data_IF_417670963359
#
_entry.id   IF_417670963359
#
_cell.length_a   1.000
_cell.length_b   1.000
_cell.length_c   1.000
_cell.angle_alpha   90.00
_cell.angle_beta   90.00
_cell.angle_gamma   90.00
#
_symmetry.space_group_name_H-M   'P 1'
#
loop_
_entity.id
_entity.type
_entity.pdbx_description
1 polymer ?
#
# COMPACT_ATOMS: atom_id res chain seq x y z
N UNK A 1 -8.39 -12.49 18.43
CA UNK A 1 -9.87 -12.10 17.92
C UNK A 1 -9.80 -13.70 16.99
N UNK A 2 -10.54 -14.46 17.04
CA UNK A 2 -10.86 -15.46 16.50
C UNK A 2 -12.47 -15.82 16.33
N UNK A 3 -12.82 -16.01 15.08
CA UNK A 3 -14.06 -16.92 14.81
C UNK A 3 -15.19 -17.10 15.32
N UNK A 4 -14.78 -17.92 17.31
CA UNK A 4 -15.85 -17.77 18.42
C UNK A 4 -16.40 -16.16 18.65
N UNK A 5 -15.10 -15.17 18.45
CA UNK A 5 -15.28 -13.97 19.33
C UNK A 5 -16.35 -12.95 18.29
N UNK A 6 -16.57 -13.50 16.96
CA UNK A 6 -17.35 -12.76 16.12
C UNK A 6 -18.08 -13.37 15.95
N UNK A 7 -18.42 -15.02 15.55
CA UNK A 7 -19.71 -15.26 15.92
C UNK A 7 -20.66 -15.22 17.65
N UNK A 8 -19.96 -14.66 18.41
CA UNK A 8 -20.95 -14.29 19.50
C UNK A 8 -21.31 -12.85 19.38
N UNK A 9 -21.34 -12.15 18.85
CA UNK A 9 -21.72 -10.90 17.82
C UNK A 9 -22.80 -11.15 17.18
N UNK A 10 -22.46 -12.27 15.98
CA UNK A 10 -23.91 -12.71 15.03
C UNK A 10 -23.46 -13.53 14.06
N UNK A 11 -24.37 -15.13 14.34
CA UNK A 11 -24.30 -16.28 13.40
C UNK A 11 -24.89 -15.80 12.27
N UNK A 12 -25.54 -14.80 11.99
CA UNK A 12 -26.78 -14.44 10.90
C UNK A 12 -26.42 -13.59 9.99
N UNK A 13 -25.46 -12.86 10.06
CA UNK A 13 -24.87 -12.08 9.19
C UNK A 13 -23.02 -11.62 9.03
N UNK A 14 -23.04 -11.18 8.03
CA UNK A 14 -21.47 -11.70 7.67
C UNK A 14 -20.51 -10.32 8.62
N UNK A 15 -19.54 -10.61 9.01
CA UNK A 15 -18.69 -9.88 9.71
C UNK A 15 -17.33 -10.12 9.01
N UNK A 16 -16.60 -8.72 8.90
CA UNK A 16 -15.97 -8.30 8.23
C UNK A 16 -14.66 -7.34 9.27
N UNK A 17 -13.66 -7.81 10.21
CA UNK A 17 -13.20 -7.00 10.82
C UNK A 17 -11.65 -6.74 10.02
N UNK A 18 -11.22 -5.60 10.16
CA UNK A 18 -9.42 -5.17 9.31
C UNK A 18 -8.95 -4.47 10.73
N UNK A 19 -7.31 -4.70 10.30
CA UNK A 19 -6.89 -4.47 11.71
C UNK A 19 -6.22 -2.68 10.48
N UNK A 20 -6.08 -1.31 11.48
CA UNK A 20 -5.83 -0.41 10.91
C UNK A 20 -5.15 -0.34 9.98
N UNK A 21 -4.41 -1.04 9.83
CA UNK A 21 -2.97 -0.86 8.87
C UNK A 21 -2.98 -2.14 8.00
N UNK A 22 -4.51 -2.69 7.11
CA UNK A 22 -5.12 -3.52 6.10
C UNK A 22 -4.13 -4.69 6.04
N UNK A 23 -3.38 -5.64 6.82
CA UNK A 23 -2.11 -6.54 6.83
C UNK A 23 -2.96 -7.79 7.48
N UNK A 24 -3.82 -7.68 8.36
CA UNK A 24 -5.14 -8.93 8.76
C UNK A 24 -6.14 -8.26 8.99
N UNK A 25 -7.35 -9.47 8.86
CA UNK A 25 -8.26 -9.17 8.98
C UNK A 25 -9.16 -10.77 9.48
N UNK A 26 -10.18 -10.67 10.43
CA UNK A 26 -11.33 -11.53 10.71
C UNK A 26 -12.29 -11.63 10.23
N UNK A 27 -12.87 -12.64 10.19
CA UNK A 27 -13.89 -12.97 9.30
C UNK A 27 -14.70 -13.77 10.36
N UNK A 28 -16.11 -13.87 10.44
CA UNK A 28 -17.12 -14.78 11.76
C UNK A 28 -17.32 -16.32 10.41
N UNK A 29 -17.50 -17.39 11.19
CA UNK A 29 -18.13 -18.29 10.17
C UNK A 29 -19.27 -18.47 9.52
N UNK A 30 -20.53 -17.56 9.51
CA UNK A 30 -21.60 -17.05 8.59
C UNK A 30 -20.21 -16.21 7.25
N UNK A 31 -19.44 -15.61 7.11
CA UNK A 31 -18.77 -14.72 5.62
C UNK A 31 -17.99 -16.06 5.78
N UNK A 32 -17.28 -16.43 6.00
CA UNK A 32 -16.50 -17.51 5.46
C UNK A 32 -17.41 -19.07 4.36
N UNK A 33 -18.41 -19.47 5.15
CA UNK A 33 -19.26 -20.17 4.78
C UNK A 33 -20.01 -19.56 3.59
N UNK A 34 -20.32 -18.49 3.20
CA UNK A 34 -20.95 -17.78 2.19
C UNK A 34 -19.78 -17.29 1.18
N UNK A 35 -18.80 -17.55 1.56
CA UNK A 35 -17.39 -17.34 0.80
C UNK A 35 -17.10 -18.71 0.29
N UNK A 36 -17.71 -19.51 1.01
CA UNK A 36 -17.47 -21.30 0.51
C UNK A 36 -15.70 -21.74 0.67
N UNK A 37 -15.46 -20.96 1.89
CA UNK A 37 -14.20 -21.64 3.07
C UNK A 37 -15.04 -22.25 4.05
N UNK A 38 -14.14 -23.75 3.65
CA UNK A 38 -14.48 -24.69 4.86
C UNK A 38 -13.11 -25.77 5.30
N UNK A 39 -13.22 -26.28 6.23
CA UNK A 39 -12.20 -27.55 6.44
C UNK A 39 -11.83 -28.30 5.01
N UNK A 40 -12.38 -28.49 4.33
CA UNK A 40 -12.15 -29.64 2.94
C UNK A 40 -11.69 -28.55 1.70
N UNK A 41 -11.99 -27.18 2.07
CA UNK A 41 -11.42 -26.08 0.86
C UNK A 41 -11.07 -24.25 1.71
N UNK A 42 -9.65 -24.76 2.25
CA UNK A 42 -8.94 -23.38 2.99
C UNK A 42 -7.67 -23.07 2.18
N UNK A 43 -8.65 -22.17 1.59
CA UNK A 43 -7.16 -20.81 0.65
C UNK A 43 -6.61 -20.45 1.26
N UNK A 44 -5.12 -19.90 0.38
CA UNK A 44 -4.14 -19.54 1.04
C UNK A 44 -4.28 -17.97 1.56
N UNK A 45 -3.54 -17.72 2.78
CA UNK A 45 -4.02 -16.74 3.36
C UNK A 45 -4.65 -16.97 4.33
N UNK A 46 -5.97 -18.21 4.48
CA UNK A 46 -6.68 -17.62 5.51
C UNK A 46 -5.84 -19.20 6.65
N UNK A 47 -5.69 -18.64 7.43
CA UNK A 47 -5.08 -19.21 9.12
C UNK A 47 -6.26 -20.90 9.76
N UNK A 48 -6.06 -21.65 10.27
CA UNK A 48 -6.53 -22.05 10.53
C UNK A 48 -6.20 -22.88 12.37
N UNK A 49 -7.14 -23.41 13.09
CA UNK A 49 -6.94 -23.93 14.03
C UNK A 49 -6.32 -24.92 14.07
N UNK A 50 -5.89 -25.12 15.77
CA UNK A 50 -5.17 -26.90 15.66
C UNK A 50 -5.51 -27.52 15.43
N UNK A 51 -7.66 -27.90 15.07
CA UNK A 51 -8.05 -28.99 14.87
C UNK A 51 -8.00 -29.00 13.11
N UNK A 52 -7.50 -27.79 12.20
CA UNK A 52 -7.58 -27.87 10.69
C UNK A 52 -8.85 -27.00 10.70
N UNK A 53 -9.33 -26.38 10.70
CA UNK A 53 -10.56 -25.66 10.92
C UNK A 53 -10.32 -23.96 10.60
N UNK A 54 -10.51 -23.50 9.35
CA UNK A 54 -10.71 -21.73 9.27
C UNK A 54 -10.61 -21.38 10.41
N UNK A 55 -9.80 -20.77 11.24
CA UNK A 55 -10.03 -19.61 12.42
C UNK A 55 -10.36 -18.45 12.48
N UNK A 56 -11.09 -17.95 11.16
CA UNK A 56 -11.65 -16.48 11.03
C UNK A 56 -10.07 -15.71 10.41
N UNK A 57 -8.96 -15.61 11.09
CA UNK A 57 -7.54 -14.67 10.15
C UNK A 57 -8.06 -14.94 8.95
N UNK A 58 -7.56 -13.70 8.10
CA UNK A 58 -7.02 -13.48 7.20
C UNK A 58 -5.74 -12.86 6.77
N UNK A 59 -5.14 -13.04 6.12
CA UNK A 59 -3.61 -12.68 5.93
C UNK A 59 -3.06 -11.82 4.58
N UNK A 60 -2.92 -10.84 4.62
CA UNK A 60 -2.74 -9.87 3.62
C UNK A 60 -3.92 -9.25 2.67
N UNK A 61 -3.82 -9.39 1.31
CA UNK A 61 -4.11 -9.12 0.42
C UNK A 61 -4.85 -10.78 -0.06
N UNK A 62 -4.04 -11.82 0.24
CA UNK A 62 -4.49 -13.02 -0.62
C UNK A 62 -5.53 -13.20 0.51
N UNK A 63 -5.44 -13.54 1.76
CA UNK A 63 -6.60 -14.02 2.72
C UNK A 63 -7.84 -12.86 2.44
N UNK A 64 -7.53 -12.05 2.04
CA UNK A 64 -8.86 -10.76 2.03
C UNK A 64 -10.17 -10.83 1.32
N UNK A 65 -9.21 -11.27 0.08
CA UNK A 65 -9.46 -11.79 -1.16
C UNK A 65 -10.56 -12.98 -1.47
N UNK A 66 -10.00 -13.60 -0.86
CA UNK A 66 -11.07 -14.65 -0.63
C UNK A 66 -12.77 -14.75 -0.13
N UNK A 67 -12.98 -13.67 0.54
CA UNK A 67 -13.74 -13.63 1.45
C UNK A 67 -14.63 -12.23 0.87
N UNK A 68 -14.12 -11.37 0.14
CA UNK A 68 -15.03 -10.07 -0.51
C UNK A 68 -15.54 -10.71 -1.59
N UNK A 69 -15.68 -11.39 -2.54
CA UNK A 69 -16.68 -11.58 -3.55
C UNK A 69 -18.52 -12.10 -2.59
N UNK A 70 -17.81 -12.79 -1.64
CA UNK A 70 -19.17 -12.86 -0.59
C UNK A 70 -20.20 -11.65 -0.11
N UNK A 71 -19.23 -10.78 -0.01
CA UNK A 71 -20.10 -9.13 0.47
C UNK A 71 -19.86 -8.14 -0.71
N UNK A 72 -19.96 -8.22 -1.67
CA UNK A 72 -19.97 -6.70 -2.51
C UNK A 72 -20.26 -5.66 -2.05
N UNK A 73 -21.66 -5.93 -1.41
CA UNK A 73 -22.29 -4.54 -0.68
C UNK A 73 -21.24 -4.04 -0.15
N UNK A 74 -20.86 -4.51 0.70
CA UNK A 74 -20.11 -3.55 1.57
C UNK A 74 -18.73 -3.13 1.01
N UNK A 75 -17.99 -3.65 0.38
CA UNK A 75 -16.50 -3.91 -0.53
C UNK A 75 -16.71 -3.16 -1.68
N UNK A 76 -17.78 -2.95 -2.80
CA UNK A 76 -17.63 -1.99 -3.89
C UNK A 76 -17.77 -0.45 -3.33
N UNK A 77 -17.06 -0.01 -4.46
CA UNK A 77 -16.48 1.22 -4.19
C UNK A 77 -17.38 1.98 -5.30
N UNK A 78 -18.26 3.17 -4.82
CA UNK A 78 -19.55 3.55 -5.10
C UNK A 78 -19.19 4.90 -5.08
N UNK A 79 -19.66 5.95 -6.06
CA UNK A 79 -19.72 7.45 -5.87
C UNK A 79 -19.88 7.94 -4.59
N UNK A 80 -21.36 7.40 -4.12
CA UNK A 80 -21.90 7.64 -2.81
C UNK A 80 -20.79 7.63 -1.47
N UNK A 81 -20.18 6.30 -1.55
CA UNK A 81 -18.99 6.10 -0.63
C UNK A 81 -18.08 7.24 -0.90
N UNK A 82 -17.63 7.49 -1.99
CA UNK A 82 -16.31 8.24 -2.41
C UNK A 82 -16.92 9.54 -1.73
N UNK A 83 -17.97 9.92 -2.18
CA UNK A 83 -18.50 11.30 -1.85
C UNK A 83 -18.56 12.02 -0.35
N UNK A 84 -18.89 10.82 0.67
CA UNK A 84 -18.59 10.72 2.07
C UNK A 84 -17.52 10.84 2.69
N UNK A 85 -16.37 10.55 1.63
CA UNK A 85 -14.61 10.72 2.50
C UNK A 85 -14.57 11.50 2.21
N UNK A 86 -14.56 12.17 0.78
CA UNK A 86 -14.00 13.84 0.12
C UNK A 86 -13.86 14.34 1.35
N UNK A 87 -14.83 15.00 1.68
CA UNK A 87 -14.94 16.49 2.98
C UNK A 87 -13.65 15.84 4.13
N UNK A 88 -13.37 14.68 4.53
CA UNK A 88 -12.33 14.94 5.44
C UNK A 88 -10.90 14.75 4.71
N UNK A 89 -10.70 14.96 3.66
CA UNK A 89 -9.54 15.29 3.08
C UNK A 89 -9.07 16.97 2.78
N UNK A 90 -10.38 17.78 2.25
CA UNK A 90 -10.84 18.83 2.69
C UNK A 90 -10.45 19.69 3.66
N UNK A 91 -11.10 19.28 4.60
CA UNK A 91 -11.45 19.67 5.92
C UNK A 91 -9.86 19.98 6.40
N UNK A 92 -8.96 18.88 6.52
CA UNK A 92 -7.50 19.02 6.75
C UNK A 92 -6.96 19.95 5.74
N UNK A 93 -7.25 20.63 4.70
CA UNK A 93 -6.43 21.26 4.16
C UNK A 93 -6.05 20.44 2.65
N UNK A 94 -6.34 19.38 2.12
CA UNK A 94 -5.86 18.52 1.17
C UNK A 94 -6.50 18.89 -0.10
N UNK A 95 -6.12 19.45 -1.23
CA UNK A 95 -6.60 19.66 -2.44
C UNK A 95 -6.69 18.13 -3.42
N UNK A 96 -5.15 17.98 -3.18
CA UNK A 96 -5.19 16.75 -4.76
C UNK A 96 -4.72 15.46 -3.31
N UNK A 97 -5.20 14.47 -3.55
CA UNK A 97 -5.00 13.61 -3.11
C UNK A 97 -4.61 12.01 -4.18
N UNK A 98 -3.42 11.35 -3.38
CA UNK A 98 -3.53 9.88 -4.64
C UNK A 98 -4.78 8.65 -4.13
N UNK A 99 -5.06 8.23 -5.13
CA UNK A 99 -5.82 6.91 -5.01
C UNK A 99 -4.96 5.97 -4.99
N UNK A 100 -4.16 4.96 -4.07
CA UNK A 100 -2.77 4.44 -4.23
C UNK A 100 -3.22 2.90 -4.83
N UNK A 101 -4.19 2.57 -5.10
CA UNK A 101 -4.66 1.04 -5.30
C UNK A 101 -5.90 1.01 -6.63
N UNK A 102 -5.87 1.88 -7.95
CA UNK A 102 -6.63 1.82 -8.75
C UNK A 102 -7.06 0.23 -8.83
N UNK A 103 -8.24 0.22 -8.57
CA UNK A 103 -8.72 -1.46 -9.18
C UNK A 103 -8.41 -2.53 -8.68
N UNK A 104 -8.18 -2.08 -7.34
CA UNK A 104 -7.79 -3.57 -6.10
C UNK A 104 -9.29 -4.48 -6.59
N UNK A 105 -10.48 -3.81 -7.13
CA UNK A 105 -11.96 -4.44 -6.99
C UNK A 105 -12.44 -4.06 -8.12
N UNK A 106 -11.69 -4.23 -9.13
CA UNK A 106 -11.92 -4.28 -10.77
C UNK A 106 -11.73 -3.07 -11.23
N UNK A 107 -10.40 -2.77 -12.19
CA UNK A 107 -9.78 -1.38 -12.70
C UNK A 107 -10.75 -1.03 -13.73
N UNK A 108 -11.86 -1.23 -14.55
CA UNK A 108 -12.43 -0.82 -15.07
C UNK A 108 -13.88 0.05 -14.84
N UNK A 109 -14.08 -1.06 -13.22
CA UNK A 109 -15.04 -0.04 -12.92
C UNK A 109 -15.01 0.95 -11.69
N UNK A 110 -13.97 0.76 -10.88
CA UNK A 110 -12.65 1.49 -10.29
C UNK A 110 -12.61 3.07 -11.36
N UNK A 111 -12.17 2.85 -12.60
CA UNK A 111 -11.91 3.62 -13.45
C UNK A 111 -13.43 4.45 -13.66
N UNK A 112 -14.37 3.95 -14.18
CA UNK A 112 -15.75 4.27 -14.72
C UNK A 112 -16.26 5.15 -13.07
N UNK A 113 -16.20 4.79 -11.94
CA UNK A 113 -16.31 5.56 -10.83
C UNK A 113 -15.83 6.85 -10.41
N UNK A 114 -14.68 6.43 -11.06
CA UNK A 114 -14.13 8.08 -10.38
C UNK A 114 -14.60 8.86 -11.52
N UNK A 115 -14.50 8.66 -12.94
CA UNK A 115 -14.59 9.63 -13.45
C UNK A 115 -15.49 10.32 -13.51
N UNK A 116 -16.71 9.47 -13.31
CA UNK A 116 -18.29 9.86 -13.23
C UNK A 116 -18.16 10.86 -11.96
N UNK A 117 -17.95 10.36 -10.61
CA UNK A 117 -17.46 11.05 -9.46
C UNK A 117 -17.36 12.62 -10.11
N UNK A 118 -15.49 12.28 -10.50
CA UNK A 118 -14.39 13.70 -10.59
C UNK A 118 -14.97 14.57 -11.78
N UNK A 119 -15.70 14.06 -12.41
CA UNK A 119 -16.05 14.91 -13.71
C UNK A 119 -17.66 15.99 -12.92
N UNK A 120 -18.21 15.87 -12.13
CA UNK A 120 -18.89 16.46 -11.39
C UNK A 120 -18.46 18.15 -10.89
N UNK A 121 -19.30 19.31 -10.97
CA UNK A 121 -18.84 20.39 -10.71
C UNK A 121 -18.94 20.05 -9.09
N UNK A 122 -19.56 19.71 -8.12
CA UNK A 122 -19.44 19.86 -6.42
C UNK A 122 -18.06 18.82 -6.25
N UNK A 123 -17.50 18.12 -7.11
CA UNK A 123 -16.25 17.34 -6.01
C UNK A 123 -15.14 18.76 -6.12
N UNK A 124 -14.95 18.84 -5.04
CA UNK A 124 -14.19 20.10 -5.03
C UNK A 124 -12.43 19.64 -4.58
N UNK A 125 -12.14 18.34 -5.21
CA UNK A 125 -10.77 17.82 -4.97
C UNK A 125 -10.28 17.20 -5.71
N UNK A 126 -8.81 17.11 -6.37
CA UNK A 126 -8.35 16.64 -7.50
C UNK A 126 -7.78 15.25 -6.82
N UNK A 127 -7.85 14.30 -8.02
CA UNK A 127 -7.22 13.00 -7.59
C UNK A 127 -6.09 12.53 -8.18
N UNK A 128 -5.05 12.16 -8.47
CA UNK A 128 -4.18 11.37 -9.33
C UNK A 128 -4.59 9.65 -8.48
N UNK A 129 -5.40 9.24 -9.12
CA UNK A 129 -5.53 7.49 -9.29
C UNK A 129 -4.36 6.74 -9.76
N UNK A 130 -3.43 5.81 -8.77
CA UNK A 130 -2.16 4.89 -9.42
C UNK A 130 -2.99 3.82 -9.66
N UNK A 131 -2.89 3.21 -11.38
CA UNK A 131 -3.27 1.91 -11.57
C UNK A 131 -2.50 1.00 -10.88
N UNK A 132 -3.22 0.14 -10.35
CA UNK A 132 -2.76 -1.31 -9.63
C UNK A 132 -2.19 -2.09 -10.38
N UNK A 133 -0.88 -2.56 -10.59
CA UNK A 133 -0.38 -3.39 -11.25
C UNK A 133 -1.17 -4.83 -11.86
N UNK A 134 -0.98 -5.27 -10.30
CA UNK A 134 -1.39 -6.67 -10.03
C UNK A 134 -2.36 -6.84 -10.86
N UNK A 135 -3.93 -6.39 -10.53
CA UNK A 135 -5.08 -6.28 -11.22
C UNK A 135 -5.56 -6.09 -11.98
N UNK A 136 -4.94 -5.00 -12.29
CA UNK A 136 -5.15 -4.34 -13.53
C UNK A 136 -4.11 -5.34 -14.77
N UNK A 137 -3.23 -5.97 -14.77
CA UNK A 137 -2.54 -7.18 -15.45
C UNK A 137 -3.44 -8.57 -15.92
N UNK A 138 -3.86 -8.65 -14.93
CA UNK A 138 -4.78 -9.74 -14.80
C UNK A 138 -6.40 -9.75 -15.34
N UNK A 139 -7.04 -8.43 -15.41
CA UNK A 139 -7.95 -7.80 -15.69
C UNK A 139 -7.76 -7.47 -17.69
N UNK A 140 -6.72 -7.05 -17.78
CA UNK A 140 -5.99 -6.60 -19.17
C UNK A 140 -5.63 -8.10 -20.14
N UNK A 141 -5.40 -8.84 -19.19
CA UNK A 141 -5.04 -10.57 -19.64
C UNK A 141 -3.53 -9.93 -20.16
N UNK A 142 -2.46 -9.30 -20.02
CA UNK A 142 -1.25 -8.96 -19.59
C UNK A 142 -0.75 -7.72 -19.96
N UNK A 143 0.28 -7.39 -19.20
CA UNK A 143 1.46 -6.46 -18.69
C UNK A 143 1.51 -5.28 -20.30
N UNK A 144 1.38 -5.82 -21.39
CA UNK A 144 1.23 -5.45 -22.41
C UNK A 144 -0.04 -4.66 -22.49
N UNK A 145 -1.01 -5.33 -23.01
CA UNK A 145 -2.72 -4.54 -22.67
C UNK A 145 -2.60 -3.80 -21.81
N UNK A 146 -2.36 -3.98 -20.39
CA UNK A 146 -2.29 -2.92 -19.64
C UNK A 146 -1.68 -1.87 -19.53
N UNK A 147 -0.49 -2.07 -20.31
CA UNK A 147 0.26 -0.75 -20.58
C UNK A 147 -0.44 0.09 -21.57
N UNK A 148 -1.55 -0.29 -22.44
CA UNK A 148 -1.40 0.42 -23.80
C UNK A 148 -3.11 0.85 -22.98
N UNK A 149 -4.06 0.17 -21.82
CA UNK A 149 -4.78 0.95 -21.42
C UNK A 149 -4.48 1.79 -20.56
N UNK A 150 -3.46 1.76 -19.75
CA UNK A 150 -2.91 3.14 -18.44
C UNK A 150 -2.82 4.12 -19.79
N UNK A 151 -2.22 4.49 -21.31
CA UNK A 151 -1.47 5.02 -21.71
C UNK A 151 -2.81 5.81 -22.31
N UNK A 152 -3.82 4.79 -22.98
CA UNK A 152 -5.43 5.43 -23.59
C UNK A 152 -6.33 6.07 -22.84
N UNK A 153 -5.95 5.89 -20.94
CA UNK A 153 -6.61 6.61 -20.04
C UNK A 153 -5.54 7.90 -19.65
N UNK A 154 -4.54 7.62 -19.72
CA UNK A 154 -3.82 9.07 -19.27
C UNK A 154 -3.92 10.15 -20.64
N UNK A 155 -4.24 9.76 -21.56
CA UNK A 155 -4.42 10.82 -22.64
C UNK A 155 -6.03 11.79 -22.35
N UNK A 156 -6.84 10.82 -21.45
CA UNK A 156 -8.01 11.38 -21.13
C UNK A 156 -8.07 11.87 -19.50
N UNK A 157 -7.16 12.56 -19.25
CA UNK A 157 -6.53 13.21 -18.03
C UNK A 157 -7.21 14.62 -18.11
N UNK A 158 -8.24 14.82 -16.95
CA UNK A 158 -8.55 16.04 -16.71
C UNK A 158 -8.18 16.87 -15.47
N UNK A 159 -8.55 18.08 -15.06
CA UNK A 159 -8.11 19.23 -14.29
C UNK A 159 -8.21 18.41 -12.82
N UNK A 160 -9.56 17.46 -12.85
CA UNK A 160 -9.72 16.86 -11.46
C UNK A 160 -9.80 15.90 -11.16
N UNK A 161 -9.24 14.44 -12.33
CA UNK A 161 -8.97 12.93 -12.44
C UNK A 161 -7.85 13.05 -13.26
N UNK A 162 -7.05 12.68 -12.81
CA UNK A 162 -5.73 12.11 -13.82
C UNK A 162 -5.04 10.92 -13.38
N UNK A 163 -5.30 9.87 -14.06
CA UNK A 163 -4.22 8.36 -14.33
C UNK A 163 -2.93 8.94 -14.36
N UNK A 164 -2.05 8.82 -12.84
CA UNK A 164 -0.82 8.49 -12.52
C UNK A 164 0.17 7.37 -12.72
N UNK A 165 1.25 7.48 -12.12
CA UNK A 165 2.22 6.23 -12.44
C UNK A 165 1.05 4.96 -11.60
N UNK A 166 2.28 3.96 -12.25
CA UNK A 166 1.41 2.56 -12.28
C UNK A 166 1.91 2.55 -10.63
N UNK A 167 1.11 1.66 -9.93
CA UNK A 167 1.37 1.20 -8.73
C UNK A 167 1.81 -0.32 -8.67
N UNK A 168 2.78 -0.53 -7.73
CA UNK A 168 3.71 -2.06 -7.30
C UNK A 168 3.80 -2.03 -5.88
N UNK A 169 4.15 -3.01 -5.54
CA UNK A 169 4.39 -3.45 -4.45
C UNK A 169 5.38 -5.03 -4.45
N UNK A 170 6.57 -4.36 -3.34
CA UNK A 170 7.56 -5.38 -3.19
C UNK A 170 7.40 -6.12 -1.97
N UNK A 171 7.22 -5.51 -0.63
CA UNK A 171 7.29 -6.23 0.49
C UNK A 171 5.46 -5.89 1.16
N UNK A 172 5.33 -6.73 2.60
CA UNK A 172 4.40 -6.69 3.55
C UNK A 172 4.61 -5.54 4.38
N UNK A 173 4.22 -5.69 5.67
CA UNK A 173 4.04 -4.92 6.43
C UNK A 173 5.03 -5.01 7.98
N UNK A 174 5.74 -4.11 8.06
CA UNK A 174 6.76 -4.58 9.53
C UNK A 174 5.54 -4.54 10.36
N UNK A 175 4.59 -3.70 11.29
CA UNK A 175 4.16 -4.17 12.44
C UNK A 175 3.14 -5.11 12.11
N UNK A 176 2.66 -5.66 10.92
CA UNK A 176 2.24 -7.03 10.83
C UNK A 176 2.62 -8.19 10.93
N UNK A 177 4.24 -7.90 11.02
CA UNK A 177 5.60 -9.34 10.94
C UNK A 177 4.96 -9.60 9.17
N UNK A 178 4.69 -9.40 8.37
CA UNK A 178 4.87 -9.69 7.09
C UNK A 178 5.69 -9.09 6.56
N UNK A 179 6.29 -8.15 6.32
CA UNK A 179 7.46 -7.55 5.72
C UNK A 179 9.09 -8.45 5.90
N UNK A 180 9.57 -9.16 4.96
CA UNK A 180 11.14 -9.78 5.34
C UNK A 180 11.75 -8.30 5.96
N UNK A 181 11.94 -8.38 7.25
CA UNK A 181 12.74 -7.09 7.64
C UNK A 181 14.64 -7.57 7.55
N UNK A 182 14.92 -8.57 7.47
CA UNK A 182 16.17 -9.07 6.85
C UNK A 182 16.94 -9.15 7.99
N UNK A 183 18.10 -9.55 8.59
CA UNK A 183 19.25 -10.04 8.99
C UNK A 183 18.99 -9.27 10.22
N UNK A 184 19.00 -9.37 11.52
CA UNK A 184 19.02 -10.61 12.51
C UNK A 184 17.46 -10.93 12.39
N UNK A 185 16.42 -10.09 11.59
CA UNK A 185 14.91 -10.75 12.08
C UNK A 185 14.07 -9.65 12.86
N UNK A 186 12.85 -9.93 13.13
CA UNK A 186 12.34 -9.32 14.23
C UNK A 186 12.79 -9.32 15.65
N UNK A 187 13.03 -8.20 16.55
CA UNK A 187 13.33 -8.34 17.98
C UNK A 187 12.68 -8.96 18.99
N UNK A 188 11.30 -9.10 18.67
CA UNK A 188 10.38 -9.74 19.38
C UNK A 188 10.54 -10.94 19.27
N UNK A 189 11.56 -11.50 18.39
CA UNK A 189 11.80 -13.50 17.68
C UNK A 189 10.78 -13.33 17.07
N UNK A 190 9.55 -12.45 16.31
CA UNK A 190 8.76 -13.26 15.57
C UNK A 190 9.67 -13.56 14.38
N UNK A 191 9.01 -14.96 13.42
CA UNK A 191 9.37 -15.45 11.97
C UNK A 191 9.52 -14.33 10.82
N UNK A 192 10.60 -13.92 10.60
CA UNK A 192 10.25 -13.07 8.98
C UNK A 192 9.31 -13.23 8.39
N UNK A 193 8.86 -12.10 7.63
CA UNK A 193 7.69 -12.25 6.85
C UNK A 193 8.47 -12.78 5.17
N UNK A 194 7.54 -12.11 4.28
CA UNK A 194 7.74 -12.66 3.05
C UNK A 194 7.79 -11.34 2.02
N UNK A 195 8.48 -11.44 0.44
CA UNK A 195 8.13 -10.96 -0.49
C UNK A 195 7.18 -10.43 -1.01
N UNK A 196 6.03 -9.84 -1.04
CA UNK A 196 5.05 -9.69 -1.80
C UNK A 196 4.48 -9.97 -3.28
N UNK A 197 5.76 -9.96 -3.59
CA UNK A 197 5.65 -9.87 -5.38
C UNK A 197 7.14 -10.13 -5.71
N UNK A 198 7.36 -11.44 -6.46
CA UNK A 198 8.49 -11.86 -6.82
C UNK A 198 9.83 -10.77 -7.15
N UNK A 199 10.65 -10.89 -6.57
CA UNK A 199 11.63 -9.67 -7.21
C UNK A 199 11.99 -9.47 -8.60
N UNK A 200 12.23 -10.39 -9.06
CA UNK A 200 12.01 -10.72 -10.54
C UNK A 200 11.31 -9.60 -11.10
N UNK A 201 10.20 -10.19 -10.61
CA UNK A 201 8.84 -10.23 -11.50
C UNK A 201 8.70 -8.08 -11.83
N UNK A 202 8.32 -7.90 -10.20
CA UNK A 202 8.81 -6.44 -10.02
C UNK A 202 9.55 -5.83 -10.93
N UNK A 203 10.82 -6.44 -10.74
CA UNK A 203 12.30 -5.77 -11.50
C UNK A 203 11.70 -5.31 -13.08
N UNK A 204 11.04 -6.59 -13.51
CA UNK A 204 11.02 -6.61 -15.25
C UNK A 204 9.57 -6.25 -15.61
N UNK A 205 8.50 -5.79 -14.40
CA UNK A 205 7.79 -4.86 -14.49
C UNK A 205 7.80 -3.67 -14.34
N UNK A 206 8.86 -2.68 -13.42
CA UNK A 206 9.43 -1.29 -13.65
C UNK A 206 10.23 -1.47 -15.24
N UNK A 207 11.74 -2.50 -15.38
CA UNK A 207 11.79 -2.10 -16.79
C UNK A 207 10.72 -1.59 -17.97
N UNK A 208 9.90 -2.40 -18.10
CA UNK A 208 8.99 -2.61 -18.79
C UNK A 208 7.73 -1.34 -18.47
N UNK A 209 7.24 -0.95 -17.80
CA UNK A 209 7.27 0.64 -17.75
C UNK A 209 7.58 1.44 -18.29
N UNK A 210 8.52 1.68 -17.36
CA UNK A 210 9.79 2.63 -17.55
C UNK A 210 10.48 3.10 -19.30
N UNK A 211 10.60 1.57 -20.05
CA UNK A 211 10.38 1.54 -21.45
C UNK A 211 9.65 2.08 -22.19
N UNK A 212 8.58 2.29 -21.72
CA UNK A 212 7.00 3.08 -22.68
C UNK A 212 6.97 4.15 -21.72
N UNK A 213 7.30 4.76 -21.05
CA UNK A 213 7.90 6.36 -20.24
C UNK A 213 6.53 6.43 -19.08
N UNK A 214 6.47 5.32 -18.42
CA UNK A 214 5.40 5.32 -17.57
C UNK A 214 6.32 4.73 -16.59
N UNK A 215 6.03 6.17 -15.35
CA UNK A 215 6.78 6.27 -13.83
C UNK A 215 5.79 4.91 -13.00
N UNK A 216 6.56 4.47 -12.08
CA UNK A 216 6.46 3.67 -10.81
C UNK A 216 6.36 4.29 -9.67
N UNK A 217 5.40 4.11 -8.74
CA UNK A 217 5.40 3.71 -7.17
C UNK A 217 5.21 3.07 -6.69
N UNK A 218 5.97 2.76 -5.90
CA UNK A 218 6.33 1.33 -5.42
C UNK A 218 6.36 0.98 -4.10
N UNK A 219 5.14 0.59 -3.37
CA UNK A 219 5.73 0.27 -1.67
C UNK A 219 6.59 -0.82 -1.60
N UNK A 220 7.76 -0.12 -0.39
CA UNK A 220 8.91 -0.83 -0.32
C UNK A 220 8.98 -0.69 1.35
N UNK A 221 8.64 -1.26 2.05
CA UNK A 221 8.89 -1.12 3.56
C UNK A 221 10.38 -1.30 4.13
N UNK A 222 11.27 -2.43 3.67
CA UNK A 222 12.58 -3.25 3.90
C UNK A 222 13.68 -2.66 3.70
N UNK A 223 15.05 -2.52 3.87
CA UNK A 223 16.35 -2.68 3.13
C UNK A 223 16.03 -3.24 1.72
N UNK A 224 15.77 -4.40 1.83
CA UNK A 224 15.77 -5.47 0.50
C UNK A 224 14.57 -4.98 -0.27
N UNK A 225 13.37 -4.60 0.07
CA UNK A 225 12.40 -4.41 -0.95
C UNK A 225 12.76 -2.83 -1.58
N UNK A 226 13.56 -2.30 -1.23
CA UNK A 226 13.86 -0.82 -1.26
C UNK A 226 14.68 -0.84 -2.18
N UNK A 227 15.70 -1.90 -2.44
CA UNK A 227 17.41 -1.97 -2.99
C UNK A 227 16.44 -3.07 -4.25
N UNK A 228 15.55 -4.17 -4.49
CA UNK A 228 15.12 -4.45 -5.22
C UNK A 228 14.54 -3.04 -6.75
N UNK A 229 13.91 -2.09 -5.74
CA UNK A 229 13.55 -0.93 -6.58
C UNK A 229 14.54 -0.15 -7.43
N UNK A 230 15.63 0.58 -6.58
CA UNK A 230 16.55 0.75 -7.03
C UNK A 230 17.26 0.04 -8.01
N UNK A 231 17.48 -1.01 -8.17
CA UNK A 231 18.92 -1.76 -8.44
C UNK A 231 17.65 -1.77 -10.30
N UNK A 232 16.03 -2.03 -10.05
CA UNK A 232 15.36 -2.09 -11.07
C UNK A 232 15.19 -0.94 -12.22
N UNK A 233 15.27 0.25 -11.60
CA UNK A 233 14.96 1.75 -12.11
C UNK A 233 16.72 2.13 -12.55
N UNK A 234 17.49 1.33 -11.96
CA UNK A 234 19.28 1.37 -12.27
C UNK A 234 19.35 0.96 -13.53
N UNK A 235 18.33 -0.99 -13.44
CA UNK A 235 18.53 -1.51 -15.04
C UNK A 235 17.61 -0.38 -16.33
N UNK A 236 16.77 -0.36 -15.59
CA UNK A 236 15.85 0.37 -16.86
C UNK A 236 16.33 1.53 -17.05
N UNK A 237 17.01 2.25 -16.73
CA UNK A 237 17.75 3.72 -17.23
C UNK A 237 19.15 3.38 -18.08
N UNK A 238 19.74 2.54 -18.12
CA UNK A 238 20.71 1.65 -18.58
C UNK A 238 20.30 1.25 -19.99
N UNK A 239 19.15 0.68 -20.20
CA UNK A 239 18.82 -0.07 -20.77
C UNK A 239 17.76 1.06 -22.36
N UNK A 240 17.18 1.88 -21.38
CA UNK A 240 16.72 3.17 -22.04
C UNK A 240 16.58 4.31 -21.10
N UNK A 241 17.33 5.18 -21.19
CA UNK A 241 18.01 6.37 -20.47
C UNK A 241 16.73 7.33 -20.80
N UNK A 242 16.03 7.75 -19.86
CA UNK A 242 15.33 8.96 -19.46
C UNK A 242 15.41 9.61 -18.26
N UNK A 243 16.09 10.67 -18.98
CA UNK A 243 16.45 11.70 -17.20
C UNK A 243 15.39 12.36 -16.27
N UNK A 244 14.18 12.21 -17.10
CA UNK A 244 12.80 12.91 -16.56
C UNK A 244 12.42 12.55 -15.59
N UNK A 245 12.37 11.05 -15.85
CA UNK A 245 11.24 9.63 -15.07
C UNK A 245 12.01 9.48 -14.09
N UNK A 246 10.48 10.01 -12.79
CA UNK A 246 10.45 10.21 -11.43
C UNK A 246 10.23 8.46 -10.61
N UNK A 247 10.57 7.67 -11.16
CA UNK A 247 10.19 6.72 -10.21
C UNK A 247 10.06 6.92 -8.84
N UNK A 248 9.40 6.23 -7.52
CA UNK A 248 9.04 6.59 -6.73
C UNK A 248 8.98 5.14 -5.59
N UNK A 249 9.62 5.11 -4.51
CA UNK A 249 9.61 4.43 -3.30
C UNK A 249 8.50 5.10 -2.45
N UNK A 250 7.52 4.61 -2.20
CA UNK A 250 6.44 4.94 -0.65
C UNK A 250 6.81 4.29 0.46
N UNK A 251 6.64 4.69 1.97
CA UNK A 251 7.04 4.10 2.93
C UNK A 251 8.34 4.15 3.50
N UNK A 252 9.23 3.24 2.84
CA UNK A 252 10.65 3.49 2.60
C UNK A 252 11.60 3.74 4.11
N UNK A 253 10.76 2.59 5.08
CA UNK A 253 10.73 2.81 6.62
C UNK A 253 12.70 2.63 7.05
N UNK A 254 12.59 1.37 6.49
CA UNK A 254 14.36 1.04 6.97
C UNK A 254 15.89 1.79 5.89
N UNK A 255 15.36 2.36 4.52
CA UNK A 255 16.06 3.18 4.18
C UNK A 255 17.20 3.55 4.27
N UNK A 256 18.66 3.02 3.91
CA UNK A 256 19.58 3.08 4.42
C UNK A 256 19.94 4.05 3.47
N UNK A 257 21.31 5.23 4.40
CA UNK A 257 22.27 6.58 3.59
C UNK A 257 22.53 6.10 2.41
N UNK A 258 22.94 4.89 2.19
CA UNK A 258 24.12 4.29 0.52
C UNK A 258 23.09 4.31 -0.27
N UNK A 259 21.24 3.61 -0.36
CA UNK A 259 20.06 3.55 -0.67
C UNK A 259 19.63 5.10 -1.26
N UNK A 260 19.57 5.80 -0.21
CA UNK A 260 19.10 7.17 -0.63
C UNK A 260 20.27 8.21 -1.53
N UNK A 261 21.32 8.01 -1.39
CA UNK A 261 22.41 8.54 -1.91
C UNK A 261 22.62 7.89 -3.69
N UNK A 262 21.68 6.62 -3.50
CA UNK A 262 21.74 5.63 -5.20
C UNK A 262 20.68 6.58 -5.45
N UNK A 263 19.19 6.67 -4.46
CA UNK A 263 18.05 6.89 -5.06
C UNK A 263 17.83 8.68 -5.73
N UNK A 264 18.95 9.23 -5.15
CA UNK A 264 19.30 10.49 -5.76
C UNK A 264 19.90 10.50 -7.05
N UNK A 265 20.55 9.71 -7.41
CA UNK A 265 21.75 9.37 -8.12
C UNK A 265 20.51 9.07 -9.19
N UNK A 266 19.81 8.42 -9.31
CA UNK A 266 18.88 7.57 -10.23
C UNK A 266 17.46 8.39 -10.41
N UNK A 267 17.33 9.20 -9.97
CA UNK A 267 16.32 10.69 -9.45
C UNK A 267 15.05 9.86 -9.53
N UNK A 268 15.27 8.54 -8.30
CA UNK A 268 14.01 8.05 -7.47
C UNK A 268 13.97 9.05 -6.52
N UNK A 269 12.08 9.54 -6.70
CA UNK A 269 11.81 9.84 -5.21
C UNK A 269 11.60 9.16 -3.72
N UNK A 270 10.98 9.46 -2.55
CA UNK A 270 11.14 8.98 -1.86
C UNK A 270 9.56 9.47 -1.18
N UNK A 271 8.82 9.06 -0.88
CA UNK A 271 7.93 9.01 0.01
C UNK A 271 7.71 8.70 1.10
N UNK A 272 8.03 8.88 2.60
CA UNK A 272 7.84 8.78 3.83
C UNK A 272 6.65 8.51 4.18
N UNK A 273 5.97 7.16 5.35
CA UNK A 273 4.99 7.31 6.22
C UNK A 273 5.08 8.13 7.65
N UNK A 274 5.70 8.67 7.58
CA UNK A 274 6.04 9.61 9.24
C UNK A 274 5.67 9.56 10.24
N UNK A 275 4.08 9.45 10.12
CA UNK A 275 3.08 9.52 11.32
C UNK A 275 2.96 8.28 11.91
N UNK A 276 3.36 7.19 11.14
CA UNK A 276 4.06 6.11 11.89
C UNK A 276 4.71 6.07 13.14
N UNK A 277 6.01 6.81 13.15
CA UNK A 277 6.65 7.59 14.66
C UNK A 277 5.53 7.47 15.22
N UNK A 278 5.07 8.55 14.85
CA UNK A 278 3.79 9.55 16.12
C UNK A 278 2.68 8.42 16.42
N UNK A 279 1.79 7.44 15.64
CA UNK A 279 0.76 6.92 16.06
C UNK A 279 1.25 5.48 16.62
N UNK A 280 2.65 4.76 16.22
CA UNK A 280 3.14 3.61 16.08
C UNK A 280 4.34 3.05 16.63
N UNK A 281 4.86 4.12 16.13
CA UNK A 281 6.32 4.08 16.82
C UNK A 281 7.40 3.76 17.81
N UNK A 282 6.17 3.16 19.26
CA UNK A 282 6.10 2.50 20.24
C UNK A 282 6.26 0.66 20.44
N UNK A 283 5.49 0.53 19.11
CA UNK A 283 5.41 -1.13 18.35
C UNK A 283 6.61 -0.81 17.60
N UNK A 284 6.81 0.15 16.36
CA UNK A 284 8.46 -0.16 15.95
C UNK A 284 9.52 -0.42 16.72
N UNK A 285 9.69 0.26 18.22
CA UNK A 285 10.61 -0.25 18.71
C UNK A 285 10.63 -1.40 19.29
N UNK A 286 9.45 -1.99 19.83
CA UNK A 286 9.52 -3.27 20.43
C UNK A 286 9.45 -4.56 18.89
N UNK A 287 9.23 -3.94 17.85
CA UNK A 287 9.62 -5.30 16.64
C UNK A 287 10.56 -4.92 16.19
N UNK A 288 11.25 -3.83 15.52
CA UNK A 288 12.56 -3.86 14.92
C UNK A 288 14.00 -3.55 15.63
N UNK A 289 13.68 -3.16 17.07
CA UNK A 289 14.60 -3.17 18.27
C UNK A 289 14.78 -1.49 17.90
N UNK A 290 15.78 -0.73 18.81
CA UNK A 290 16.27 0.52 19.24
C UNK A 290 16.56 0.89 18.08
N UNK A 291 17.56 0.41 17.19
CA UNK A 291 18.34 0.79 16.26
C UNK A 291 17.39 1.20 15.27
N UNK A 292 16.98 0.29 14.62
CA UNK A 292 16.00 0.38 13.35
C UNK A 292 15.00 1.20 13.52
N UNK A 293 14.05 1.53 14.78
CA UNK A 293 13.12 2.13 14.80
C UNK A 293 13.33 3.72 15.51
N UNK A 294 14.49 3.65 15.98
CA UNK A 294 15.45 5.21 15.99
C UNK A 294 15.67 5.59 14.63
N UNK A 295 16.25 4.99 13.62
CA UNK A 295 16.31 5.38 12.14
C UNK A 295 15.46 5.49 11.06
N UNK A 296 13.74 4.91 11.45
CA UNK A 296 12.81 4.45 10.61
C UNK A 296 12.67 6.19 9.77
N UNK A 297 12.31 6.27 8.79
CA UNK A 297 11.76 7.08 7.67
C UNK A 297 12.55 8.25 8.15
N UNK A 298 14.16 8.20 7.25
CA UNK A 298 15.12 9.21 7.54
C UNK A 298 14.72 10.70 6.55
N UNK A 299 13.90 11.28 7.32
CA UNK A 299 13.52 12.15 6.49
C UNK A 299 14.72 13.64 6.31
N UNK A 300 15.83 13.65 8.10
CA UNK A 300 16.67 14.63 8.48
C UNK A 300 17.95 14.46 7.12
N UNK A 301 18.31 13.17 7.07
CA UNK A 301 19.30 12.50 6.10
C UNK A 301 19.04 12.66 4.23
N UNK A 302 17.53 12.15 4.11
CA UNK A 302 17.23 12.79 3.02
C UNK A 302 17.22 14.19 2.12
N UNK A 303 16.91 14.70 3.43
CA UNK A 303 17.15 16.07 3.30
C UNK A 303 19.15 16.38 3.11
N UNK A 304 19.17 16.23 3.80
CA UNK A 304 21.09 16.54 4.16
C UNK A 304 21.48 15.86 2.42
N UNK A 305 21.59 14.88 2.59
CA UNK A 305 21.55 14.28 0.66
C UNK A 305 20.95 15.06 -0.31
N UNK A 306 19.59 15.65 -0.52
CA UNK A 306 18.84 16.57 -1.47
C UNK A 306 18.69 15.34 -2.17
N UNK A 307 18.08 14.56 -1.47
CA UNK A 307 16.93 13.56 -2.32
C UNK A 307 15.66 14.31 -2.29
N UNK A 308 14.66 14.03 -3.66
CA UNK A 308 13.08 14.38 -3.86
C UNK A 308 12.48 13.57 -2.86
N UNK A 309 12.17 14.01 -1.55
CA UNK A 309 11.07 12.89 -0.95
C UNK A 309 10.05 14.31 -0.36
N UNK A 310 8.76 13.34 0.08
CA UNK A 310 7.50 13.91 0.64
C UNK A 310 7.26 13.36 1.78
N UNK A 311 5.62 12.99 2.75
CA UNK A 311 5.17 12.46 3.47
C UNK A 311 3.41 11.94 3.15
N UNK A 312 3.25 11.08 3.44
CA UNK A 312 1.40 10.98 2.85
C UNK A 312 1.16 10.07 4.51
N UNK A 313 -0.31 9.82 4.31
CA UNK A 313 -0.92 9.59 5.30
C UNK A 313 -1.39 7.98 5.44
N UNK A 314 -1.61 7.49 3.86
CA UNK A 314 -2.54 6.19 3.60
C UNK A 314 -3.64 6.01 4.89
N UNK A 315 -4.82 6.99 4.90
CA UNK A 315 -5.51 6.64 5.37
C UNK A 315 -6.53 5.35 4.87
N UNK A 316 -7.11 4.91 5.92
CA UNK A 316 -7.25 4.88 7.11
C UNK A 316 -5.87 4.62 8.33
N UNK A 317 -5.37 4.54 7.56
CA UNK A 317 -4.34 3.39 8.52
C UNK A 317 -3.39 4.88 9.45
N UNK A 318 -3.11 6.10 9.09
CA UNK A 318 -3.50 7.56 10.00
C UNK A 318 -4.28 8.34 9.40
N UNK A 319 -4.71 9.33 10.15
CA UNK A 319 -5.81 9.65 9.56
C UNK A 319 -5.13 11.25 8.70
N UNK A 320 -5.96 11.59 7.49
CA UNK A 320 -5.25 12.32 6.71
C UNK A 320 -5.23 13.72 6.95
N UNK A 321 -4.29 14.10 8.30
CA UNK A 321 -4.04 15.55 8.76
C UNK A 321 -2.29 15.44 8.56
N UNK A 322 -2.05 16.72 7.32
CA UNK A 322 -0.90 16.74 7.21
C UNK A 322 0.45 17.75 7.93
N UNK A 323 0.02 18.27 8.77
CA UNK A 323 0.21 18.69 9.98
C UNK A 323 0.91 17.77 11.06
N UNK A 324 0.10 16.56 11.47
CA UNK A 324 0.72 15.74 12.03
C UNK A 324 2.06 14.57 11.23
N UNK A 325 1.70 14.81 9.99
CA UNK A 325 3.03 14.09 9.71
C UNK A 325 4.22 15.41 9.51
N UNK A 326 3.81 16.09 8.90
CA UNK A 326 5.16 17.17 9.59
C UNK A 326 5.62 17.44 10.90
N UNK A 327 4.64 17.56 11.89
CA UNK A 327 5.15 17.66 13.18
C UNK A 327 5.81 15.98 13.78
N UNK A 328 5.03 14.99 13.10
CA UNK A 328 6.04 13.45 13.34
C UNK A 328 7.65 13.64 12.56
N UNK A 329 7.39 14.24 11.50
CA UNK A 329 8.74 14.59 10.68
C UNK A 329 9.90 15.15 11.30
N UNK A 330 9.19 16.43 12.14
CA UNK A 330 10.30 16.81 13.06
C UNK A 330 10.46 16.77 14.28
N UNK A 331 9.67 16.58 14.89
CA UNK A 331 9.76 15.97 16.33
C UNK A 331 9.99 14.42 16.68
N UNK A 332 9.76 13.40 16.02
CA UNK A 332 10.08 12.38 16.04
C UNK A 332 9.44 11.50 17.10
N UNK A 333 8.72 12.15 17.98
CA UNK A 333 7.99 11.69 19.42
C UNK A 333 6.62 10.87 18.96
N UNK A 334 6.56 9.85 19.56
CA UNK A 334 5.30 8.35 20.06
C UNK A 334 4.29 9.84 20.64
N UNK A 335 2.94 8.96 20.69
CA UNK A 335 1.80 9.84 21.10
C UNK A 335 1.46 9.07 22.12
N UNK A 336 2.05 7.97 22.44
CA UNK A 336 1.65 7.04 24.06
C UNK A 336 2.75 7.83 24.95
N UNK A 337 3.91 6.89 24.28
CA UNK A 337 5.16 7.27 25.57
C UNK A 337 6.30 8.58 25.28
N UNK A 338 5.66 9.24 24.44
CA UNK A 338 6.64 10.37 24.14
C UNK A 338 8.01 9.85 23.84
N UNK A 339 8.86 9.45 23.39
CA UNK A 339 10.04 8.56 22.94
C UNK A 339 10.40 9.42 21.68
#
# INVERSE_FOLDING_TARGET
MHVDDLDGVSKGRPILISNVVFHRYWANSFLLKKAGINQSNIPDGVETNSNGKPNGTLIEGKGLFCVLPAIPELVNITEEKIQKILPLFTAAGNTTVCEAILGALGFQKSLNTFKGLFAKSETNVRVIALPWARDGIVEAGSLNKFIDVVKHEEEKNSDKFRIGPVKLYTDGSIISRTAPIGWPGYWDGSPEGHMQGGPKEITNQIIKLHSKGITTITHANTRQGCQIVLDAVKKAQSQKYRPDMRHRIEHAYNITEAQLKLARELGVGIQFFSTQIYYYGDEHLKLQGPDRANNMTPTGTAKRLGVSWGFHNVPPGTPQLPWVAAHAAVNRMTIDSGT
#
